data_IF_762222473918
#
_entry.id   IF_762222473918
#
_cell.length_a   1.000
_cell.length_b   1.000
_cell.length_c   1.000
_cell.angle_alpha   90.00
_cell.angle_beta   90.00
_cell.angle_gamma   90.00
#
_symmetry.space_group_name_H-M   'P 1'
#
loop_
_entity.id
_entity.type
_entity.pdbx_description
1 polymer ?
#
# COMPACT_ATOMS: atom_id res chain seq x y z
N UNK A 1 -34.94 60.17 24.00
CA UNK A 1 -34.62 58.28 23.58
C UNK A 1 -33.88 58.47 22.53
N UNK A 2 -32.50 58.41 22.41
CA UNK A 2 -31.76 57.95 21.26
C UNK A 2 -30.24 57.80 21.67
N UNK A 3 -30.47 56.32 21.74
CA UNK A 3 -29.67 55.32 21.93
C UNK A 3 -29.72 54.43 21.11
N UNK A 4 -29.84 54.16 20.42
CA UNK A 4 -30.09 53.17 18.94
C UNK A 4 -29.22 53.02 17.84
N UNK A 5 -28.21 54.78 17.26
CA UNK A 5 -27.64 54.67 16.28
C UNK A 5 -26.34 53.82 16.67
N UNK A 6 -25.48 53.90 17.88
CA UNK A 6 -24.36 53.67 17.70
C UNK A 6 -23.88 52.29 18.05
N UNK A 7 -24.84 51.49 18.38
CA UNK A 7 -24.60 50.11 18.40
C UNK A 7 -25.01 49.43 17.04
N UNK A 8 -25.86 49.69 16.15
CA UNK A 8 -25.80 49.52 14.93
C UNK A 8 -24.68 49.23 14.21
N UNK A 9 -23.85 50.61 14.51
CA UNK A 9 -22.55 51.16 13.20
C UNK A 9 -21.21 49.94 13.79
N UNK A 10 -21.62 49.55 15.18
CA UNK A 10 -20.63 48.81 15.82
C UNK A 10 -20.82 47.61 15.50
N UNK A 11 -21.86 47.05 15.16
CA UNK A 11 -22.03 45.37 14.77
C UNK A 11 -21.91 45.75 13.32
N UNK A 12 -21.80 46.33 12.49
CA UNK A 12 -21.91 46.20 10.78
C UNK A 12 -20.14 46.49 10.83
N UNK A 13 -19.67 47.27 11.33
CA UNK A 13 -17.74 47.20 11.70
C UNK A 13 -17.13 45.83 12.06
N UNK A 14 -17.95 45.20 12.85
CA UNK A 14 -17.43 43.98 13.58
C UNK A 14 -18.07 43.08 12.88
N UNK A 15 -18.75 43.16 12.16
CA UNK A 15 -19.12 42.02 10.58
C UNK A 15 -18.15 42.22 9.67
N UNK A 16 -18.37 43.19 9.52
CA UNK A 16 -16.81 44.14 8.32
C UNK A 16 -15.40 43.27 8.42
N UNK A 17 -14.71 43.51 9.84
CA UNK A 17 -13.97 42.87 10.40
C UNK A 17 -13.72 41.50 10.13
N UNK A 18 -14.64 40.81 10.43
CA UNK A 18 -14.65 39.45 10.45
C UNK A 18 -15.01 38.94 8.95
N UNK A 19 -15.39 39.78 7.97
CA UNK A 19 -15.81 39.20 6.42
C UNK A 19 -14.22 39.51 5.79
N UNK A 20 -13.95 40.39 6.62
CA UNK A 20 -12.36 40.74 5.68
C UNK A 20 -11.34 39.66 6.05
N UNK A 21 -11.49 39.34 7.46
CA UNK A 21 -10.50 38.30 8.04
C UNK A 21 -10.73 36.94 7.71
N UNK A 22 -12.22 36.58 7.43
CA UNK A 22 -12.58 35.57 6.86
C UNK A 22 -12.08 35.15 5.04
N UNK A 23 -11.91 36.77 4.42
CA UNK A 23 -11.31 36.25 3.00
C UNK A 23 -10.14 36.63 2.99
N UNK A 24 -9.24 37.08 4.03
CA UNK A 24 -8.01 36.93 3.90
C UNK A 24 -7.13 35.77 4.27
N UNK A 25 -7.88 34.86 5.45
CA UNK A 25 -8.01 33.53 6.00
C UNK A 25 -8.33 32.20 4.70
N UNK A 26 -9.12 32.89 3.68
CA UNK A 26 -9.69 32.08 2.56
C UNK A 26 -8.48 32.63 1.45
N UNK A 27 -8.21 33.49 1.52
CA UNK A 27 -7.00 33.85 0.80
C UNK A 27 -5.51 32.94 1.02
N UNK A 28 -5.11 33.15 1.99
CA UNK A 28 -4.71 32.50 2.20
C UNK A 28 -4.16 31.16 2.29
N UNK A 29 -5.43 30.24 2.56
CA UNK A 29 -5.84 29.34 1.87
C UNK A 29 -5.81 28.70 0.78
N UNK A 30 -5.97 29.77 -0.04
CA UNK A 30 -6.02 29.96 -1.49
C UNK A 30 -5.07 30.04 -2.60
N UNK A 31 -4.14 30.96 -1.66
CA UNK A 31 -2.61 31.64 -1.83
C UNK A 31 -1.55 30.66 -1.35
N UNK A 32 -1.65 29.43 -1.00
CA UNK A 32 -0.80 28.46 -0.55
C UNK A 32 -0.30 27.85 -2.01
N UNK A 33 1.10 28.83 -1.66
CA UNK A 33 1.47 28.07 -3.33
C UNK A 33 2.02 26.60 -3.12
N UNK A 34 2.18 25.91 -4.61
CA UNK A 34 2.00 24.97 -5.19
C UNK A 34 3.31 24.45 -3.96
N UNK A 35 4.40 25.06 -3.64
CA UNK A 35 5.26 24.11 -2.91
C UNK A 35 4.82 24.09 -1.60
N UNK A 36 3.79 24.91 -0.99
CA UNK A 36 3.16 24.86 0.31
C UNK A 36 2.19 23.55 0.44
N UNK A 37 1.35 23.01 -0.54
CA UNK A 37 0.62 22.45 -1.18
C UNK A 37 1.46 20.72 -0.82
N UNK A 38 2.59 20.91 -2.00
CA UNK A 38 3.08 19.88 -1.92
C UNK A 38 3.86 19.33 -0.54
N UNK A 39 4.66 20.50 0.18
CA UNK A 39 5.39 19.82 1.30
C UNK A 39 4.17 19.02 2.21
N UNK A 40 3.24 19.45 2.35
CA UNK A 40 1.36 19.52 3.23
C UNK A 40 1.97 17.75 2.64
N UNK A 41 1.26 17.53 1.14
CA UNK A 41 0.92 16.74 0.69
C UNK A 41 2.12 15.41 1.32
N UNK A 42 3.47 15.81 0.74
CA UNK A 42 4.96 14.60 1.54
C UNK A 42 4.69 14.14 2.40
N UNK A 43 4.14 15.21 3.97
CA UNK A 43 3.94 15.03 4.97
C UNK A 43 3.02 13.77 5.47
N UNK A 44 2.22 14.14 5.06
CA UNK A 44 0.52 13.31 5.40
C UNK A 44 1.06 12.49 4.30
N UNK A 45 1.62 12.14 3.10
CA UNK A 45 1.72 10.67 2.42
C UNK A 45 2.74 10.01 3.21
N UNK A 46 3.75 10.79 4.13
CA UNK A 46 4.57 10.66 5.01
C UNK A 46 4.32 9.77 6.37
N UNK A 47 3.33 10.39 6.99
CA UNK A 47 2.40 10.03 8.16
C UNK A 47 1.67 9.00 7.67
N UNK A 48 1.22 9.33 6.91
CA UNK A 48 0.30 8.06 6.70
C UNK A 48 1.09 6.29 6.32
N UNK A 49 1.88 6.84 5.41
CA UNK A 49 2.54 5.38 5.54
C UNK A 49 3.19 5.05 7.30
N UNK A 50 4.01 6.17 7.45
CA UNK A 50 4.37 5.31 9.34
C UNK A 50 3.33 5.00 9.90
N UNK A 51 1.61 5.81 9.45
CA UNK A 51 0.72 5.24 10.14
C UNK A 51 0.79 3.39 10.08
N UNK A 52 0.45 3.40 8.81
CA UNK A 52 0.78 1.77 8.27
C UNK A 52 1.62 0.74 9.01
N UNK A 53 2.81 1.64 9.38
CA UNK A 53 3.91 0.33 10.31
C UNK A 53 3.61 0.41 12.01
N UNK A 54 2.66 1.16 12.18
CA UNK A 54 2.38 0.98 13.53
C UNK A 54 1.10 0.77 14.36
N UNK A 55 -0.28 0.71 12.65
CA UNK A 55 -1.17 0.37 13.39
C UNK A 55 -1.80 -0.63 13.14
N UNK A 56 -2.06 -1.23 14.17
CA UNK A 56 -2.90 -2.63 13.90
C UNK A 56 -3.89 -3.06 13.26
N UNK A 57 -4.02 -4.35 12.58
CA UNK A 57 -5.44 -4.13 11.21
C UNK A 57 -6.28 -4.18 12.11
N UNK A 58 -6.80 -4.72 13.26
CA UNK A 58 -7.79 -4.47 14.61
C UNK A 58 -8.28 -2.86 14.40
N UNK A 59 -7.58 -2.23 14.79
CA UNK A 59 -7.76 -0.51 14.93
C UNK A 59 -8.57 -0.03 13.30
N UNK A 60 -8.26 -0.76 12.07
CA UNK A 60 -8.70 -0.79 10.90
C UNK A 60 -9.77 -1.28 10.21
N UNK A 61 -10.23 -2.06 11.16
CA UNK A 61 -11.66 -2.73 10.50
C UNK A 61 -10.94 -5.05 10.68
N UNK A 62 -10.52 -5.27 11.06
CA UNK A 62 -9.44 -6.80 11.28
C UNK A 62 -9.74 -6.92 9.93
N UNK A 63 -9.06 -7.92 10.15
CA UNK A 63 -8.24 -9.08 9.04
C UNK A 63 -8.03 -10.25 9.27
N UNK A 64 -8.78 -11.26 8.75
CA UNK A 64 -8.70 -12.21 8.93
C UNK A 64 -8.44 -13.16 7.54
N UNK A 65 -8.30 -14.44 7.01
CA UNK A 65 -8.72 -14.97 5.99
C UNK A 65 -8.59 -16.98 6.35
N UNK A 66 -9.35 -17.22 5.27
CA UNK A 66 -8.87 -19.03 5.67
C UNK A 66 -7.76 -19.32 4.96
N UNK A 67 -6.64 -20.03 5.38
CA UNK A 67 -5.15 -20.29 4.56
C UNK A 67 -5.28 -21.29 4.24
N UNK A 68 -5.77 -21.45 2.72
CA UNK A 68 -5.98 -22.50 1.36
C UNK A 68 -4.36 -22.47 0.87
N UNK A 69 -3.23 -23.56 1.77
CA UNK A 69 -2.29 -23.55 1.07
C UNK A 69 -2.13 -25.53 0.62
N UNK A 70 -2.01 -26.00 -0.55
CA UNK A 70 -2.36 -27.65 -0.98
C UNK A 70 -1.79 -28.91 0.01
N UNK A 71 -1.12 -28.14 1.18
CA UNK A 71 -0.43 -29.63 1.95
C UNK A 71 -1.20 -29.21 3.17
N UNK A 72 -1.76 -28.15 3.75
CA UNK A 72 -2.56 -27.48 5.26
C UNK A 72 -3.73 -28.09 5.04
N UNK A 73 -4.83 -28.36 6.08
CA UNK A 73 -5.86 -28.37 6.05
C UNK A 73 -6.70 -26.40 6.41
N UNK A 74 -7.38 -26.28 5.38
CA UNK A 74 -8.01 -25.05 5.82
C UNK A 74 -8.19 -24.87 6.84
N UNK A 75 -7.19 -23.17 7.72
CA UNK A 75 -7.08 -23.37 8.90
C UNK A 75 -7.45 -21.61 8.99
N UNK A 76 -8.83 -21.10 9.75
CA UNK A 76 -9.16 -19.63 9.82
C UNK A 76 -8.11 -18.76 10.51
N UNK A 77 -7.30 -17.77 9.96
CA UNK A 77 -6.48 -17.43 10.59
C UNK A 77 -6.52 -15.93 10.61
N UNK A 78 -6.67 -15.43 12.38
CA UNK A 78 -7.33 -13.75 12.43
C UNK A 78 -5.73 -13.01 12.70
N UNK A 79 -5.53 -12.01 11.53
CA UNK A 79 -4.13 -11.48 11.73
C UNK A 79 -4.93 -10.12 12.32
N UNK A 80 -5.47 -9.54 13.14
CA UNK A 80 -6.07 -8.39 13.75
C UNK A 80 -4.47 -7.50 14.70
N UNK A 81 -3.83 -8.50 15.22
CA UNK A 81 -2.52 -8.10 15.89
C UNK A 81 -1.71 -7.42 14.57
N UNK A 82 -1.38 -8.05 13.45
CA UNK A 82 -0.55 -7.32 12.64
C UNK A 82 -1.09 -5.98 12.25
N UNK A 83 0.38 -5.52 12.24
CA UNK A 83 0.29 -3.90 10.90
C UNK A 83 -0.33 -4.45 9.81
N UNK A 84 -0.15 -3.01 8.93
CA UNK A 84 -0.62 -3.22 7.41
C UNK A 84 0.72 -3.72 6.80
N UNK A 85 1.95 -3.28 7.53
CA UNK A 85 3.82 -3.51 6.63
C UNK A 85 3.62 -4.98 6.83
N UNK A 86 3.25 -5.69 7.98
CA UNK A 86 3.15 -7.11 8.37
C UNK A 86 2.24 -7.77 7.08
N UNK A 87 0.86 -7.23 7.16
CA UNK A 87 -0.26 -7.98 6.15
C UNK A 87 0.82 -7.64 4.87
N UNK A 88 0.78 -7.10 4.32
CA UNK A 88 2.07 -6.46 3.07
C UNK A 88 3.13 -7.65 3.07
N UNK A 89 4.31 -8.05 3.78
CA UNK A 89 4.77 -9.33 4.36
C UNK A 89 4.48 -10.17 4.06
N UNK A 90 3.18 -10.54 4.68
CA UNK A 90 2.66 -12.21 4.66
C UNK A 90 2.42 -12.21 2.95
N UNK A 91 1.62 -10.45 2.12
CA UNK A 91 1.06 -11.26 0.84
C UNK A 91 2.60 -11.49 -0.01
N UNK A 92 3.23 -10.73 -0.23
CA UNK A 92 4.68 -11.04 -0.50
C UNK A 92 5.08 -12.49 -0.58
N UNK A 93 5.19 -13.09 0.59
CA UNK A 93 5.63 -14.33 1.23
C UNK A 93 4.75 -15.09 0.69
N UNK A 94 3.40 -15.17 0.24
CA UNK A 94 1.96 -15.99 -0.13
C UNK A 94 2.26 -15.73 -1.42
N UNK A 95 2.01 -14.60 -2.13
CA UNK A 95 1.56 -14.53 -3.78
C UNK A 95 2.86 -14.13 -4.05
N UNK A 96 3.78 -14.46 -4.75
CA UNK A 96 5.28 -14.41 -5.48
C UNK A 96 5.15 -14.67 -6.82
N UNK A 97 5.44 -13.75 -7.56
CA UNK A 97 5.27 -13.95 -9.02
C UNK A 97 6.42 -14.62 -9.59
N UNK A 98 6.87 -15.30 -10.45
CA UNK A 98 7.66 -16.02 -11.00
C UNK A 98 7.73 -15.56 -12.70
N UNK A 99 8.54 -15.55 -12.73
CA UNK A 99 9.35 -14.93 -14.54
C UNK A 99 10.22 -15.88 -14.98
N UNK A 100 9.94 -16.94 -15.65
CA UNK A 100 11.20 -16.92 -16.30
C UNK A 100 11.26 -16.46 -17.78
N UNK A 101 12.50 -16.49 -18.29
CA UNK A 101 13.01 -16.07 -19.70
C UNK A 101 11.71 -16.42 -20.98
N UNK A 102 11.66 -17.09 -20.78
CA UNK A 102 10.12 -17.31 -21.90
C UNK A 102 8.42 -17.36 -21.13
N UNK A 103 8.23 -17.27 -19.67
CA UNK A 103 6.65 -17.05 -19.76
C UNK A 103 6.77 -16.83 -18.42
N UNK A 104 6.17 -15.28 -18.64
CA UNK A 104 5.50 -14.73 -17.09
C UNK A 104 3.96 -16.00 -15.97
N UNK A 105 4.71 -16.94 -15.33
CA UNK A 105 3.11 -17.99 -14.35
C UNK A 105 3.11 -17.03 -13.14
N UNK A 106 2.05 -16.89 -12.97
CA UNK A 106 1.52 -16.17 -11.40
C UNK A 106 1.19 -17.49 -10.68
N UNK A 107 1.50 -17.60 -9.89
CA UNK A 107 2.05 -18.22 -8.35
C UNK A 107 1.10 -17.99 -7.58
N UNK A 108 -0.17 -17.17 -8.05
CA UNK A 108 -1.79 -17.03 -6.94
C UNK A 108 -1.62 -18.07 -5.82
N UNK A 109 -1.25 -18.43 -5.11
CA UNK A 109 -0.92 -19.66 -4.40
C UNK A 109 -1.78 -19.16 -3.27
N UNK A 110 -2.36 -18.29 -2.68
CA UNK A 110 -3.27 -17.59 -1.94
C UNK A 110 -4.27 -16.55 -2.30
N UNK A 111 -5.04 -16.83 -3.14
CA UNK A 111 -6.14 -15.71 -4.25
C UNK A 111 -6.91 -14.71 -2.91
N UNK A 112 -7.60 -15.64 -2.34
CA UNK A 112 -8.05 -15.10 -0.80
C UNK A 112 -7.53 -13.97 0.18
N UNK A 113 -6.28 -14.34 0.09
CA UNK A 113 -5.24 -13.63 1.22
C UNK A 113 -5.71 -11.93 0.32
N UNK A 114 -5.24 -12.05 -1.38
CA UNK A 114 -4.84 -11.03 -2.16
C UNK A 114 -5.37 -10.33 -2.27
N UNK A 115 -7.17 -11.24 -2.47
CA UNK A 115 -8.43 -9.90 -2.85
C UNK A 115 -8.92 -9.42 -0.89
N UNK A 116 -8.18 -10.36 0.13
CA UNK A 116 -8.93 -9.52 1.31
C UNK A 116 -8.17 -8.12 1.91
N UNK A 117 -6.83 -8.69 1.35
CA UNK A 117 -5.64 -7.52 1.38
C UNK A 117 -5.94 -6.09 0.85
N UNK A 118 -6.42 -7.07 -0.74
CA UNK A 118 -7.04 -5.43 -1.33
C UNK A 118 -7.59 -4.85 -1.07
N UNK A 119 -8.79 -5.45 -0.45
CA UNK A 119 -10.40 -4.58 -0.32
C UNK A 119 -9.72 -4.21 1.23
N UNK A 120 -9.26 -4.75 2.09
CA UNK A 120 -8.69 -4.00 3.51
C UNK A 120 -7.85 -2.36 2.87
N UNK A 121 -7.13 -2.50 2.59
CA UNK A 121 -6.10 -1.69 1.98
C UNK A 121 -6.96 -0.28 0.92
N UNK A 122 -8.09 -0.45 0.56
CA UNK A 122 -8.65 0.27 0.07
C UNK A 122 -9.57 0.85 0.92
N UNK A 123 -10.01 0.28 1.98
CA UNK A 123 -10.94 0.70 3.15
C UNK A 123 -9.87 1.65 3.71
N UNK A 124 -8.70 1.26 4.06
CA UNK A 124 -7.62 1.85 4.89
C UNK A 124 -7.16 2.79 4.49
N UNK A 125 -7.62 3.25 3.33
CA UNK A 125 -6.33 4.33 2.47
C UNK A 125 -7.79 5.50 2.45
N UNK A 126 -8.85 5.02 1.64
CA UNK A 126 -9.85 5.75 1.61
C UNK A 126 -10.63 6.41 2.94
N UNK A 127 -10.22 5.71 4.25
CA UNK A 127 -10.38 6.98 5.74
C UNK A 127 -9.39 7.42 5.79
N UNK A 128 -8.13 7.22 5.32
CA UNK A 128 -6.65 8.07 5.72
C UNK A 128 -6.53 9.00 4.65
N UNK A 129 -7.11 9.35 3.56
CA UNK A 129 -6.84 9.98 2.11
C UNK A 129 -8.24 10.72 1.70
N UNK A 130 -8.99 9.53 1.72
CA UNK A 130 -10.33 9.67 0.69
C UNK A 130 -11.02 10.81 0.29
N UNK A 131 -11.08 11.42 1.28
CA UNK A 131 -11.77 12.82 0.65
C UNK A 131 -10.72 14.19 0.03
N UNK A 132 -9.58 13.83 0.35
CA UNK A 132 -8.29 15.37 0.44
C UNK A 132 -7.67 15.09 -0.90
N UNK A 133 -6.80 13.83 -1.06
CA UNK A 133 -6.13 13.58 -2.67
C UNK A 133 -7.05 12.09 -3.14
N UNK A 134 -6.42 12.21 -4.29
CA UNK A 134 -6.77 11.04 -5.18
C UNK A 134 -5.14 10.02 -4.70
N UNK A 135 -5.34 9.00 -4.90
CA UNK A 135 -4.14 7.94 -4.23
C UNK A 135 -3.82 6.78 -5.25
N UNK A 136 -2.65 6.88 -5.14
CA UNK A 136 -1.97 5.14 -5.92
C UNK A 136 -0.56 4.87 -4.88
N UNK A 137 -1.26 3.76 -4.54
CA UNK A 137 -0.45 2.36 -3.46
C UNK A 137 0.26 1.43 -4.22
N UNK A 138 1.79 1.51 -4.11
CA UNK A 138 2.99 0.56 -4.83
C UNK A 138 3.24 0.08 -3.92
N UNK A 139 3.18 -1.07 -3.97
CA UNK A 139 4.38 -2.33 -3.34
C UNK A 139 5.18 -2.74 -4.12
N UNK A 140 6.33 -2.78 -4.34
CA UNK A 140 7.56 -3.40 -4.94
C UNK A 140 8.63 -4.20 -4.61
N UNK A 141 9.25 -5.47 -4.80
CA UNK A 141 9.84 -5.80 -4.79
C UNK A 141 10.90 -5.80 -5.37
N UNK A 142 12.00 -5.69 -5.54
CA UNK A 142 13.17 -6.56 -6.41
C UNK A 142 13.04 -7.75 -7.17
N UNK A 143 13.30 -7.63 -8.63
CA UNK A 143 13.92 -9.38 -8.89
C UNK A 143 14.55 -9.71 -8.33
N UNK A 144 14.53 -11.43 -7.70
CA UNK A 144 15.83 -11.92 -7.43
C UNK A 144 15.58 -13.38 -7.93
N UNK A 145 16.31 -13.25 -8.45
CA UNK A 145 16.91 -14.71 -9.09
C UNK A 145 16.86 -15.84 -8.24
N UNK A 146 16.00 -16.77 -8.25
CA UNK A 146 15.95 -18.07 -8.04
C UNK A 146 17.05 -19.41 -8.05
N UNK A 147 16.96 -19.40 -9.39
CA UNK A 147 17.77 -20.12 -10.32
C UNK A 147 17.90 -19.59 -12.17
N UNK A 148 19.38 -20.16 -12.54
CA UNK A 148 19.43 -19.73 -13.93
C UNK A 148 18.18 -19.39 -14.69
N UNK A 149 18.02 -18.46 -15.31
CA UNK A 149 16.37 -17.87 -16.44
C UNK A 149 14.96 -17.57 -14.92
N UNK A 150 15.04 -17.86 -14.06
CA UNK A 150 14.27 -17.82 -13.11
C UNK A 150 13.85 -16.96 -11.96
N UNK A 151 13.47 -15.77 -11.94
CA UNK A 151 12.92 -14.84 -11.15
C UNK A 151 12.05 -14.99 -10.36
N UNK A 152 12.22 -14.11 -9.04
CA UNK A 152 10.80 -14.36 -8.14
C UNK A 152 10.72 -12.55 -8.38
N UNK A 153 9.28 -11.96 -8.26
CA UNK A 153 9.56 -10.64 -8.23
C UNK A 153 7.85 -10.20 -7.51
N UNK A 154 7.88 -9.43 -7.16
CA UNK A 154 6.04 -9.06 -6.40
C UNK A 154 5.85 -7.35 -5.93
N UNK A 155 4.75 -7.23 -7.34
CA UNK A 155 4.62 -5.81 -7.35
C UNK A 155 2.48 -5.70 -7.32
N UNK A 156 2.57 -4.65 -6.53
CA UNK A 156 1.04 -4.79 -5.88
C UNK A 156 0.42 -3.09 -6.33
N UNK A 157 -0.33 -2.90 -6.98
CA UNK A 157 -0.72 -1.53 -7.57
C UNK A 157 -2.23 -1.48 -6.91
N UNK A 158 -2.50 -0.80 -6.12
CA UNK A 158 -4.03 -0.07 -5.52
C UNK A 158 -3.83 1.61 -5.66
N UNK A 159 -5.38 2.03 -6.19
CA UNK A 159 -5.27 3.36 -6.74
C UNK A 159 -6.69 4.08 -6.60
N UNK A 160 -6.67 5.15 -6.50
CA UNK A 160 -8.42 5.60 -6.41
C UNK A 160 -7.77 7.60 -6.43
N UNK A 161 -7.70 7.75 -7.79
CA UNK A 161 -7.63 8.60 -8.22
C UNK A 161 -8.17 8.65 -9.85
N UNK A 162 -8.57 9.84 -10.73
CA UNK A 162 -8.85 10.95 -12.05
C UNK A 162 -7.83 10.59 -12.81
N UNK A 163 -7.77 10.23 -13.41
CA UNK A 163 -6.97 10.02 -15.22
C UNK A 163 -6.50 11.84 -15.36
N UNK A 164 -7.08 12.36 -14.82
CA UNK A 164 -7.05 14.02 -15.14
C UNK A 164 -6.12 14.76 -13.75
N UNK A 165 -6.15 13.84 -12.93
CA UNK A 165 -5.35 14.75 -11.93
C UNK A 165 -4.10 14.96 -11.78
N UNK A 166 -3.15 15.67 -11.38
CA UNK A 166 -1.63 15.40 -11.37
C UNK A 166 -0.88 15.32 -10.17
N UNK A 167 0.03 14.38 -10.53
CA UNK A 167 0.66 13.57 -9.31
C UNK A 167 1.12 15.03 -8.24
N UNK A 168 0.98 15.30 -7.09
CA UNK A 168 1.42 16.33 -5.86
C UNK A 168 2.21 15.44 -5.57
N UNK A 169 2.58 14.69 -4.60
CA UNK A 169 4.00 13.89 -4.24
C UNK A 169 3.86 12.19 -4.40
N UNK A 170 5.06 11.74 -4.22
CA UNK A 170 5.27 10.27 -3.75
C UNK A 170 6.11 10.05 -3.12
N UNK A 171 5.60 9.68 -1.64
CA UNK A 171 6.40 9.38 -0.86
C UNK A 171 6.73 7.72 -0.53
N UNK A 172 7.76 7.63 -0.36
CA UNK A 172 8.20 5.75 -0.03
C UNK A 172 8.56 5.73 1.40
N UNK A 173 8.40 4.16 1.83
CA UNK A 173 8.93 3.55 3.37
C UNK A 173 10.00 2.17 2.55
N UNK A 174 10.99 1.61 2.88
CA UNK A 174 11.57 0.54 2.38
C UNK A 174 11.70 -0.16 3.59
N UNK A 175 10.78 -1.51 3.11
CA UNK A 175 10.60 -2.81 4.71
C UNK A 175 11.66 -4.06 4.06
N UNK A 176 12.51 -4.29 4.92
CA UNK A 176 14.07 -5.34 4.88
C UNK A 176 12.73 -6.74 5.33
N UNK A 177 12.73 -7.52 3.80
CA UNK A 177 11.94 -8.78 4.73
C UNK A 177 12.92 -9.80 4.66
N UNK A 178 12.88 -10.72 5.83
CA UNK A 178 13.23 -11.97 5.25
C UNK A 178 12.29 -12.55 4.40
N UNK A 179 13.15 -13.07 3.15
CA UNK A 179 12.55 -14.53 2.62
C UNK A 179 12.73 -15.71 2.96
N UNK A 180 12.11 -16.87 3.55
CA UNK A 180 12.83 -18.02 3.00
C UNK A 180 12.59 -18.81 1.61
N UNK A 181 13.60 -18.17 0.76
CA UNK A 181 13.92 -18.37 -0.81
C UNK A 181 14.03 -19.77 -1.34
N UNK A 182 14.50 -20.45 -0.27
CA UNK A 182 14.46 -22.17 -0.44
C UNK A 182 12.74 -23.21 -0.27
N UNK A 183 12.35 -22.43 0.78
CA UNK A 183 10.77 -22.68 0.93
C UNK A 183 9.75 -22.62 -0.17
N UNK A 184 10.09 -21.39 -1.17
CA UNK A 184 9.40 -20.97 -1.80
C UNK A 184 9.61 -21.79 -3.16
N UNK A 185 11.31 -21.93 -3.18
CA UNK A 185 11.57 -22.96 -4.44
C UNK A 185 10.66 -24.25 -4.65
N UNK A 186 10.81 -24.82 -3.23
CA UNK A 186 10.10 -25.99 -3.12
C UNK A 186 8.44 -25.87 -3.18
N UNK A 187 7.95 -24.83 -2.63
CA UNK A 187 6.21 -24.82 -3.02
C UNK A 187 6.38 -24.83 -4.48
N UNK A 188 7.37 -24.08 -5.19
CA UNK A 188 6.87 -23.45 -6.77
C UNK A 188 7.74 -24.98 -7.43
N UNK A 189 8.31 -26.21 -6.79
CA UNK A 189 8.91 -27.12 -7.19
C UNK A 189 7.71 -28.35 -7.38
N UNK A 190 6.41 -27.71 -6.36
CA UNK A 190 5.32 -29.05 -5.91
C UNK A 190 4.74 -29.51 -7.76
N UNK A 191 4.18 -30.95 -7.03
CA UNK A 191 3.76 -31.29 -8.73
C UNK A 191 2.52 -30.95 -9.64
N UNK A 192 1.69 -30.21 -8.02
CA UNK A 192 0.41 -29.81 -8.43
C UNK A 192 0.61 -28.03 -9.16
N UNK A 193 1.71 -27.36 -9.36
CA UNK A 193 1.94 -26.09 -10.24
C UNK A 193 3.04 -26.69 -11.40
N UNK A 194 3.49 -27.85 -11.19
CA UNK A 194 4.48 -28.27 -11.82
C UNK A 194 4.11 -29.20 -13.35
N UNK A 195 2.96 -29.77 -13.36
CA UNK A 195 2.09 -30.03 -14.46
C UNK A 195 1.90 -29.53 -15.93
N UNK A 196 2.38 -28.25 -15.55
CA UNK A 196 2.46 -27.00 -16.98
C UNK A 196 3.37 -26.49 -17.08
N UNK A 197 4.80 -26.92 -16.42
CA UNK A 197 5.92 -25.98 -16.39
C UNK A 197 7.28 -27.03 -16.30
N UNK A 198 7.13 -28.45 -16.60
CA UNK A 198 8.32 -29.62 -16.34
C UNK A 198 7.37 -30.62 -16.75
N UNK A 199 8.04 -30.43 -18.40
CA UNK A 199 7.69 -31.42 -19.81
C UNK A 199 9.16 -31.41 -19.81
N UNK A 200 10.51 -30.39 -19.65
CA UNK A 200 11.75 -29.73 -20.61
C UNK A 200 12.70 -29.75 -19.68
N UNK A 201 12.76 -29.76 -18.32
CA UNK A 201 14.12 -29.39 -18.14
C UNK A 201 14.16 -30.60 -16.77
N UNK A 202 15.80 -31.22 -16.57
CA UNK A 202 16.12 -31.75 -15.44
C UNK A 202 16.73 -31.17 -14.48
N UNK A 203 16.29 -30.76 -13.07
CA UNK A 203 16.52 -29.76 -11.88
C UNK A 203 17.51 -30.98 -11.40
N UNK A 204 18.72 -30.94 -12.37
CA UNK A 204 19.94 -32.08 -11.31
C UNK A 204 20.68 -30.64 -10.47
N UNK A 205 20.09 -30.40 -9.35
CA UNK A 205 20.94 -30.14 -8.47
C UNK A 205 20.29 -30.20 -7.42
N UNK A 206 20.31 -30.57 -5.55
CA UNK A 206 19.73 -30.10 -4.56
C UNK A 206 20.15 -28.32 -3.95
N UNK A 207 18.53 -28.13 -3.83
CA UNK A 207 18.51 -26.68 -3.69
C UNK A 207 19.27 -26.80 -2.11
N UNK A 208 20.22 -25.64 -1.68
CA UNK A 208 20.58 -25.58 -0.96
C UNK A 208 19.49 -25.58 0.35
N UNK A 209 18.91 -26.44 1.27
CA UNK A 209 18.22 -26.03 2.86
C UNK A 209 18.66 -24.99 3.19
N UNK A 210 17.19 -23.94 2.99
CA UNK A 210 17.49 -22.63 3.64
C UNK A 210 18.06 -21.68 3.36
N UNK A 211 18.19 -21.06 2.44
CA UNK A 211 18.88 -19.51 1.67
C UNK A 211 17.52 -18.39 2.51
N UNK A 212 17.87 -18.10 2.90
CA UNK A 212 17.25 -16.72 3.71
C UNK A 212 17.79 -15.74 3.07
N UNK A 213 17.31 -14.68 2.20
CA UNK A 213 17.56 -13.40 1.72
C UNK A 213 16.99 -12.34 2.17
N UNK A 214 17.86 -11.20 3.09
CA UNK A 214 17.04 -9.95 3.47
C UNK A 214 17.16 -9.32 1.74
N UNK A 215 15.83 -8.68 1.79
CA UNK A 215 14.97 -8.42 0.72
C UNK A 215 14.38 -6.73 1.14
N UNK A 216 15.06 -5.73 -0.09
CA UNK A 216 14.13 -4.19 0.46
C UNK A 216 13.44 -4.54 -0.47
N UNK A 217 11.97 -3.61 0.64
CA UNK A 217 10.73 -3.98 -0.21
C UNK A 217 10.55 -2.66 -0.26
N UNK A 218 9.67 -1.95 -1.20
CA UNK A 218 9.62 -0.65 -1.37
C UNK A 218 8.04 -0.30 -1.09
N UNK A 219 7.76 0.32 -0.42
CA UNK A 219 6.21 0.51 0.05
C UNK A 219 6.06 2.30 -0.24
N UNK A 220 5.23 2.56 -1.73
CA UNK A 220 5.30 3.98 -1.98
C UNK A 220 3.20 4.35 -1.97
N UNK A 221 3.37 5.17 -1.45
CA UNK A 221 1.96 6.25 -1.62
C UNK A 221 2.26 7.48 -2.26
N UNK A 222 1.89 7.12 -3.43
CA UNK A 222 1.73 8.84 -4.08
C UNK A 222 0.44 9.69 -4.04
N UNK A 223 -0.05 10.96 -4.19
CA UNK A 223 -0.95 11.41 -4.14
C UNK A 223 -1.34 12.76 -5.11
N UNK A 224 -2.28 12.54 -5.24
CA UNK A 224 -3.09 13.50 -6.75
C UNK A 224 -4.00 14.17 -6.69
N UNK A 225 -4.09 15.21 -7.51
CA UNK A 225 -4.63 16.20 -7.15
C UNK A 225 -5.61 16.83 -8.93
N UNK A 226 -6.43 17.25 -8.58
CA UNK A 226 -6.91 18.27 -9.88
C UNK A 226 -6.29 19.40 -9.96
#
# INVERSE_FOLDING_TARGET
MKRGISSTIDVLFLALVITIAFSLLLQAVLSGGSNERRDYAARFAQSTLLSFQQTPARELGGFSYSLDLPIERPSERSLDWKTVTQLIAEDIQLNPKLLSDEESAWLVTNREFDQKLTDFLHNALDKFVGDRFGYRFIVQMPKIELSKGTWVYFRKTLGNFDEDSKLVCSECITLNLLLPLGRMAELLSSPYTAAELLENNELSSPLPQSIERTVAVTVTLELWSE
#
